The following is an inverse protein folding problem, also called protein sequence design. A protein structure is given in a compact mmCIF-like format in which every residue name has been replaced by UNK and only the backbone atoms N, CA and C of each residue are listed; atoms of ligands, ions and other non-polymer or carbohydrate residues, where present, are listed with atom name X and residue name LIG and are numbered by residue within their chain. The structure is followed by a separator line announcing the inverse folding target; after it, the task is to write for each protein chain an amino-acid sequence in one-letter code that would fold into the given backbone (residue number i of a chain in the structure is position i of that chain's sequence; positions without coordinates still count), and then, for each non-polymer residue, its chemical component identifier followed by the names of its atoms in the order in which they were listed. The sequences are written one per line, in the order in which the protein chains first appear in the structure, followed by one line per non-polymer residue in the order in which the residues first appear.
data_IF_133785453484
#
_entry.id   IF_133785453484
#
_cell.length_a   1.000
_cell.length_b   1.000
_cell.length_c   1.000
_cell.angle_alpha   90.00
_cell.angle_beta   90.00
_cell.angle_gamma   90.00
#
_symmetry.space_group_name_H-M   'P 1'
#
loop_
_entity.id
_entity.type
_entity.pdbx_description
1 polymer ?
#
# COMPACT_ATOMS: atom_id res chain seq x y z
N UNK A 1 -13.22 -10.46 12.31
CA UNK A 1 -12.92 -9.66 11.94
C UNK A 1 -11.35 -9.52 12.22
N UNK A 2 -10.55 -9.12 13.12
CA UNK A 2 -9.24 -9.35 13.17
C UNK A 2 -8.15 -10.13 12.43
N UNK A 3 -8.49 -11.10 11.95
CA UNK A 3 -7.69 -12.59 11.18
C UNK A 3 -8.05 -11.84 9.95
N UNK A 4 -9.32 -11.47 9.43
CA UNK A 4 -9.54 -10.95 8.11
C UNK A 4 -8.72 -9.72 7.87
N UNK A 5 -8.90 -8.73 8.84
CA UNK A 5 -8.39 -7.71 8.79
C UNK A 5 -6.44 -7.72 8.53
N UNK A 6 -5.82 -8.52 9.41
CA UNK A 6 -4.47 -9.08 9.17
C UNK A 6 -4.11 -9.24 7.99
N UNK A 7 -5.36 -10.34 7.23
CA UNK A 7 -4.75 -10.97 5.94
C UNK A 7 -4.57 -9.76 4.95
N UNK A 8 -5.83 -8.93 5.18
CA UNK A 8 -5.38 -7.56 3.92
C UNK A 8 -4.55 -6.63 4.45
N UNK A 9 -3.83 -6.62 5.55
CA UNK A 9 -2.50 -5.67 5.63
C UNK A 9 -1.88 -6.53 5.02
N UNK A 10 -1.69 -8.06 4.75
CA UNK A 10 -0.82 -8.53 3.85
C UNK A 10 -0.88 -8.36 2.46
N UNK A 11 -2.34 -8.50 1.54
CA UNK A 11 -2.52 -8.57 0.69
C UNK A 11 -2.70 -7.28 -0.06
N UNK A 12 -2.98 -6.22 0.54
CA UNK A 12 -2.43 -5.24 0.00
C UNK A 12 -0.93 -4.87 -0.73
N UNK A 13 -0.09 -5.18 0.25
CA UNK A 13 1.26 -4.99 0.41
C UNK A 13 1.30 -6.23 -1.06
N UNK A 14 0.86 -7.05 -1.42
CA UNK A 14 1.21 -8.13 -2.60
C UNK A 14 0.50 -7.27 -3.80
N UNK A 15 -0.61 -6.39 -3.53
CA UNK A 15 -0.58 -5.55 -5.03
C UNK A 15 0.37 -4.66 -5.21
N UNK A 16 0.80 -3.77 -4.04
CA UNK A 16 1.63 -2.76 -3.97
C UNK A 16 3.27 -3.20 -4.63
N UNK A 17 3.40 -5.00 -4.22
CA UNK A 17 4.60 -5.18 -4.96
C UNK A 17 4.10 -5.25 -6.54
N UNK A 18 3.28 -6.02 -6.87
CA UNK A 18 2.84 -5.84 -8.38
C UNK A 18 2.97 -4.81 -9.01
N UNK A 19 2.13 -3.59 -8.59
CA UNK A 19 2.28 -2.44 -9.41
C UNK A 19 3.83 -1.50 -9.45
N UNK A 20 4.47 -1.97 -8.09
CA UNK A 20 6.17 -1.28 -8.20
C UNK A 20 6.95 -2.08 -9.16
N UNK A 21 7.05 -3.60 -9.26
CA UNK A 21 7.78 -4.36 -10.48
C UNK A 21 7.29 -4.33 -11.91
N UNK A 22 5.69 -3.61 -12.31
CA UNK A 22 5.44 -3.47 -12.97
C UNK A 22 6.03 -1.50 -13.59
N UNK A 23 6.10 -1.01 -12.89
CA UNK A 23 6.49 0.29 -12.91
C UNK A 23 7.93 0.13 -13.12
N UNK A 24 8.34 -0.38 -12.25
CA UNK A 24 10.20 -0.56 -12.13
C UNK A 24 10.89 -1.26 -13.85
N UNK A 25 9.92 -2.24 -14.20
CA UNK A 25 10.49 -3.20 -15.59
C UNK A 25 10.11 -1.84 -16.75
N UNK A 26 9.10 -1.31 -16.86
CA UNK A 26 8.49 0.10 -17.95
C UNK A 26 9.50 1.03 -17.72
N UNK A 27 10.08 1.73 -16.45
CA UNK A 27 10.55 2.55 -16.31
C UNK A 27 11.82 2.48 -16.99
N UNK A 28 12.33 0.80 -16.72
CA UNK A 28 14.23 0.72 -17.18
C UNK A 28 13.77 0.65 -18.96
N UNK A 29 12.53 0.40 -19.63
CA UNK A 29 12.15 0.10 -21.17
C UNK A 29 11.93 1.15 -22.10
N UNK A 30 11.05 1.70 -21.28
CA UNK A 30 10.23 2.80 -22.00
C UNK A 30 11.24 3.80 -22.00
N UNK A 31 11.30 4.56 -22.96
CA UNK A 31 12.72 5.53 -23.75
C UNK A 31 11.71 7.09 -23.83
N UNK A 32 12.14 8.12 -23.27
CA UNK A 32 11.75 9.33 -23.56
C UNK A 32 13.28 10.10 -23.41
N UNK A 33 12.83 11.40 -23.76
CA UNK A 33 13.96 12.56 -23.73
C UNK A 33 15.35 12.16 -23.79
N UNK A 34 15.71 12.61 -25.26
CA UNK A 34 17.09 11.80 -25.68
C UNK A 34 16.97 10.84 -25.78
N UNK A 35 16.14 9.54 -26.17
CA UNK A 35 16.41 8.07 -25.99
C UNK A 35 16.44 7.43 -24.79
N UNK A 36 16.51 8.35 -23.38
CA UNK A 36 17.24 7.11 -22.61
C UNK A 36 15.91 6.87 -21.53
N UNK A 37 16.13 5.77 -20.97
CA UNK A 37 15.16 5.33 -20.47
C UNK A 37 14.55 6.01 -19.46
N UNK A 38 13.18 5.93 -18.97
CA UNK A 38 12.54 7.11 -18.54
C UNK A 38 13.06 6.91 -16.47
N UNK A 39 13.89 5.58 -16.66
CA UNK A 39 14.19 5.62 -15.12
C UNK A 39 15.63 6.25 -14.72
N UNK A 40 16.33 6.94 -16.28
CA UNK A 40 17.41 7.93 -16.09
C UNK A 40 16.84 9.27 -14.88
N UNK A 41 15.43 9.25 -15.19
CA UNK A 41 14.94 10.88 -14.58
C UNK A 41 14.92 11.02 -13.18
N UNK A 42 15.26 11.94 -12.47
CA UNK A 42 15.07 12.13 -10.78
C UNK A 42 13.92 12.01 -10.37
N UNK A 43 12.55 12.03 -10.96
CA UNK A 43 11.36 12.29 -10.47
C UNK A 43 10.58 11.07 -10.76
N UNK A 44 10.89 9.94 -11.38
CA UNK A 44 10.94 8.68 -11.62
C UNK A 44 11.50 7.82 -10.52
N UNK A 45 12.57 8.17 -10.29
CA UNK A 45 14.06 7.37 -9.42
C UNK A 45 13.29 7.68 -8.11
N UNK A 46 12.79 8.90 -7.71
CA UNK A 46 12.32 8.97 -6.63
C UNK A 46 10.92 8.29 -5.87
N UNK A 47 10.06 8.66 -6.99
CA UNK A 47 8.59 7.66 -6.61
C UNK A 47 9.25 6.19 -6.84
N UNK A 48 10.33 5.48 -7.43
CA UNK A 48 10.11 4.00 -7.22
C UNK A 48 11.43 4.10 -6.31
N UNK A 49 11.94 4.92 -5.81
CA UNK A 49 12.68 4.76 -4.13
C UNK A 49 11.69 4.67 -3.06
N UNK A 50 10.92 5.98 -2.95
CA UNK A 50 9.31 5.97 -1.67
C UNK A 50 9.03 4.75 -2.09
N UNK A 51 8.70 4.21 -2.90
CA UNK A 51 7.44 3.14 -3.29
C UNK A 51 8.10 2.09 -2.71
N UNK A 52 9.48 1.60 -2.99
CA UNK A 52 10.25 0.36 -2.68
C UNK A 52 10.53 0.44 -0.63
N UNK A 53 10.59 1.51 -0.62
CA UNK A 53 10.47 1.76 1.10
C UNK A 53 9.62 1.83 1.79
N UNK A 54 8.36 2.45 1.74
CA UNK A 54 7.44 2.21 2.05
C UNK A 54 6.38 0.65 1.63
N UNK A 55 6.75 -0.05 0.94
CA UNK A 55 6.57 -1.57 0.79
C UNK A 55 7.56 -2.24 1.53
N UNK A 56 8.64 -2.07 1.70
CA UNK A 56 9.50 -2.83 3.27
C UNK A 56 8.86 -2.00 4.35
N UNK A 57 8.86 -1.40 5.30
CA UNK A 57 8.33 -0.50 5.95
C UNK A 57 6.78 -1.08 6.65
N UNK A 58 6.03 -1.67 5.43
CA UNK A 58 4.77 -2.43 5.97
C UNK A 58 5.03 -3.59 5.68
N UNK A 59 6.18 -4.38 5.18
CA UNK A 59 6.44 -5.80 5.74
C UNK A 59 6.55 -5.97 7.22
N UNK A 60 7.87 -5.17 7.27
CA UNK A 60 8.16 -5.29 8.77
C UNK A 60 7.09 -5.10 9.61
N UNK A 61 5.91 -3.87 9.24
CA UNK A 61 5.46 -3.86 10.14
C UNK A 61 3.83 -4.97 10.27
N UNK A 62 3.98 -5.67 9.55
CA UNK A 62 2.92 -6.95 9.03
C UNK A 62 3.81 -8.13 9.88
N UNK A 63 4.54 -8.49 10.07
CA UNK A 63 5.85 -9.19 10.19
C UNK A 63 5.93 -8.72 12.06
N UNK A 64 5.78 -7.61 12.23
CA UNK A 64 5.92 -7.26 13.81
C UNK A 64 4.57 -7.73 14.33
N UNK A 65 3.71 -7.57 13.83
CA UNK A 65 2.06 -7.48 14.48
C UNK A 65 1.82 -9.08 14.11
N UNK A 66 2.34 -9.79 13.21
CA UNK A 66 2.06 -11.32 12.71
C UNK A 66 2.92 -11.86 14.59
N UNK A 67 3.71 -11.41 14.86
CA UNK A 67 4.93 -11.99 15.99
C UNK A 67 3.78 -11.64 17.44
N UNK A 68 3.26 -10.33 17.42
CA UNK A 68 3.04 -10.28 18.54
C UNK A 68 1.65 -10.87 18.77
N UNK A 69 1.23 -11.11 17.77
CA UNK A 69 -0.29 -12.17 17.38
C UNK A 69 -0.07 -13.71 17.80
N UNK A 70 1.12 -14.16 17.75
CA UNK A 70 1.88 -15.55 17.63
C UNK A 70 2.03 -15.49 19.37
N UNK A 71 2.43 -14.67 19.87
CA UNK A 71 2.62 -14.10 21.38
C UNK A 71 1.62 -14.50 22.30
N UNK A 72 0.34 -14.26 21.23
CA UNK A 72 -0.90 -14.20 22.04
C UNK A 72 -0.95 -12.27 22.74
N UNK A 73 -0.49 -11.82 22.19
CA UNK A 73 -0.42 -10.12 22.81
C UNK A 73 -0.66 -8.90 22.10
N UNK A 74 -1.80 -9.84 21.25
CA UNK A 74 -1.96 -8.60 19.78
C UNK A 74 -3.63 -7.99 20.55
N UNK A 75 -3.55 -6.61 20.19
CA UNK A 75 -4.52 -5.67 20.60
C UNK A 75 -6.08 -5.93 19.24
N UNK A 76 -6.54 -5.35 19.28
CA UNK A 76 -7.26 -5.02 17.87
C UNK A 76 -6.80 -3.17 17.30
N UNK A 77 -6.03 -2.67 17.70
CA UNK A 77 -5.52 -1.19 17.31
C UNK A 77 -4.27 -1.78 16.72
N UNK A 78 -3.72 -2.51 16.84
CA UNK A 78 -2.90 -3.02 16.18
C UNK A 78 -2.55 -3.74 14.52
N UNK A 79 -3.93 -4.01 14.79
CA UNK A 79 -4.22 -4.88 13.58
C UNK A 79 -4.88 -3.66 12.91
N UNK A 80 -5.78 -2.75 13.57
CA UNK A 80 -6.11 -1.25 13.06
C UNK A 80 -5.10 -0.51 12.09
N UNK A 81 -3.85 -0.50 12.75
CA UNK A 81 -3.11 0.42 12.91
C UNK A 81 -2.04 -0.32 11.21
N UNK A 82 -1.76 -1.86 11.23
CA UNK A 82 -1.53 -2.73 10.29
C UNK A 82 -2.36 -2.19 9.00
N UNK A 83 -3.72 -2.78 9.20
CA UNK A 83 -4.88 -2.48 7.63
C UNK A 83 -4.49 -0.81 7.34
N UNK A 84 -4.62 -0.52 8.03
CA UNK A 84 -5.12 0.99 7.45
C UNK A 84 -3.55 1.84 7.14
N UNK A 85 -2.34 1.32 7.61
CA UNK A 85 -1.56 2.07 7.19
C UNK A 85 -0.77 1.31 5.54
N UNK A 86 -1.30 -0.36 5.38
CA UNK A 86 -0.66 -1.01 4.38
C UNK A 86 -1.62 -0.89 3.30
N UNK A 87 -2.64 -0.55 3.59
CA UNK A 87 -3.85 -0.23 2.70
C UNK A 87 -3.85 0.94 1.73
N UNK A 88 -3.52 1.88 2.89
CA UNK A 88 -3.30 3.58 2.22
C UNK A 88 -1.74 3.25 1.66
N UNK A 89 -0.58 3.04 1.70
CA UNK A 89 0.16 3.23 1.11
C UNK A 89 0.15 2.37 -0.33
N UNK A 90 -0.43 1.38 -0.37
CA UNK A 90 -0.46 0.40 -1.26
C UNK A 90 -1.76 0.83 -2.35
N UNK A 91 -2.06 1.82 -1.87
CA UNK A 91 -3.07 3.04 -3.13
C UNK A 91 -2.44 4.07 -4.13
N UNK A 92 -1.54 4.33 -2.40
CA UNK A 92 -0.26 5.55 -3.00
C UNK A 92 0.68 5.15 -4.18
N UNK A 93 1.12 3.51 -3.72
CA UNK A 93 1.44 3.02 -4.68
C UNK A 93 1.11 2.76 -5.82
N UNK A 94 0.28 2.32 -6.24
CA UNK A 94 -0.81 2.00 -7.36
C UNK A 94 -1.05 3.36 -7.70
N UNK A 95 -1.22 4.43 -7.35
CA UNK A 95 -1.40 5.87 -8.26
C UNK A 95 0.37 6.16 -8.78
N UNK A 96 1.51 6.01 -7.98
CA UNK A 96 2.63 6.29 -8.60
C UNK A 96 2.81 5.74 -9.52
N UNK A 97 2.66 4.21 -9.82
CA UNK A 97 3.02 3.38 -10.64
C UNK A 97 2.28 3.59 -11.81
N UNK A 98 0.92 4.05 -11.74
CA UNK A 98 0.04 4.62 -12.84
C UNK A 98 0.67 5.73 -13.43
N UNK A 99 1.21 6.61 -12.93
CA UNK A 99 1.65 8.04 -13.12
C UNK A 99 3.15 7.53 -13.74
N UNK A 100 3.77 6.60 -13.02
CA UNK A 100 4.74 6.12 -14.22
C UNK A 100 5.01 5.71 -15.58
N UNK A 101 3.90 5.48 -15.61
CA UNK A 101 3.39 4.48 -16.98
C UNK A 101 2.57 5.45 -17.63
N UNK A 102 2.29 6.54 -17.51
CA UNK A 102 1.77 7.39 -18.29
C UNK A 102 0.19 6.96 -18.58
N UNK A 103 -0.02 7.27 -20.02
CA UNK A 103 -1.37 6.73 -20.49
C UNK A 103 -1.24 5.27 -21.05
N UNK A 104 -0.24 4.48 -20.64
CA UNK A 104 -0.14 2.84 -20.85
C UNK A 104 -0.33 2.49 -19.13
N UNK A 105 -0.47 3.71 -18.32
CA UNK A 105 -0.99 2.98 -16.66
C UNK A 105 -2.70 3.12 -16.70
N UNK A 106 -3.30 3.50 -17.44
CA UNK A 106 -4.70 3.28 -17.52
C UNK A 106 -5.10 2.02 -18.26
N UNK A 107 -4.79 1.76 -19.54
CA UNK A 107 -4.77 0.52 -20.62
C UNK A 107 -5.09 -0.81 -19.35
N UNK A 108 -5.75 -1.77 -19.68
CA UNK A 108 -5.30 -3.77 -19.16
C UNK A 108 -4.74 -3.81 -19.49
N UNK A 109 -3.74 -3.59 -20.67
CA UNK A 109 -2.23 -4.59 -20.57
C UNK A 109 -1.22 -4.65 -19.44
N UNK A 110 -1.70 -3.84 -18.42
CA UNK A 110 -0.75 -3.24 -17.49
C UNK A 110 -1.70 -3.54 -16.02
N UNK A 111 -0.93 -4.26 -15.26
CA UNK A 111 -2.01 -4.73 -13.70
C UNK A 111 -2.48 -3.21 -12.81
N UNK A 112 -1.78 -2.44 -13.23
CA UNK A 112 -1.55 -0.94 -12.27
C UNK A 112 -3.06 -0.69 -12.29
N UNK A 113 -4.18 -0.21 -12.97
CA UNK A 113 -5.13 0.56 -13.06
C UNK A 113 -6.42 -0.73 -12.36
N UNK A 114 -5.86 -2.01 -12.19
CA UNK A 114 -6.84 -2.74 -11.98
C UNK A 114 -6.72 -3.10 -10.09
N UNK A 115 -5.41 -2.89 -9.90
CA UNK A 115 -4.91 -3.03 -8.25
C UNK A 115 -5.73 -1.83 -8.05
N UNK A 116 -5.26 -0.62 -8.39
CA UNK A 116 -5.81 0.87 -8.14
C UNK A 116 -7.18 0.70 -7.27
N UNK A 117 -7.89 0.54 -8.56
CA UNK A 117 -9.40 0.44 -8.47
C UNK A 117 -9.72 -0.71 -7.63
N UNK A 118 -9.09 -2.09 -6.69
CA UNK A 118 -9.82 -2.58 -6.18
C UNK A 118 -8.75 -2.41 -4.60
N UNK A 119 -8.08 -1.43 -4.87
CA UNK A 119 -7.64 -0.99 -2.93
C UNK A 119 -8.47 0.03 -2.68
N UNK A 120 -9.31 0.92 -3.90
CA UNK A 120 -10.17 1.95 -3.52
C UNK A 120 -11.28 1.31 -3.01
N UNK A 121 -11.77 -0.63 -3.11
CA UNK A 121 -12.29 -1.09 -2.36
C UNK A 121 -12.03 -1.65 -0.64
N UNK A 122 -10.80 -2.01 -0.54
CA UNK A 122 -9.59 -2.33 0.20
C UNK A 122 -9.95 -1.59 1.64
N UNK A 123 -9.80 -0.22 0.97
CA UNK A 123 -9.66 0.71 1.52
C UNK A 123 -11.30 1.24 2.46
N UNK A 124 -11.82 0.60 1.81
CA UNK A 124 -13.14 0.78 2.30
C UNK A 124 -13.87 -0.37 2.89
N UNK A 125 -13.30 -1.35 2.68
CA UNK A 125 -14.25 -2.72 3.45
C UNK A 125 -13.72 -3.18 4.62
N UNK A 126 -13.76 -3.80 5.71
CA UNK A 126 -13.57 -4.23 6.30
C UNK A 126 -13.05 -3.33 8.04
N UNK A 127 -13.76 -1.98 7.37
CA UNK A 127 -13.65 -1.36 8.25
C UNK A 127 -12.60 0.29 7.70
N UNK A 128 -13.33 1.08 7.26
CA UNK A 128 -12.55 1.57 6.46
C UNK A 128 -11.33 3.06 7.18
N UNK A 129 -10.96 3.50 6.30
CA UNK A 129 -9.28 3.79 7.30
C UNK A 129 -9.96 5.23 8.13
N UNK A 130 -10.68 5.26 7.97
CA UNK A 130 -10.97 6.48 8.89
C UNK A 130 -11.75 5.93 10.54
N UNK A 131 -12.54 4.43 10.44
CA UNK A 131 -12.49 3.85 11.46
C UNK A 131 -11.53 3.20 12.21
N UNK A 132 -10.60 2.80 11.71
CA UNK A 132 -9.42 2.12 11.71
C UNK A 132 -8.54 3.49 12.89
N UNK A 133 -8.44 4.53 12.28
CA UNK A 133 -8.05 6.11 13.16
C UNK A 133 -8.79 6.45 14.25
N UNK A 134 -10.20 6.16 14.12
CA UNK A 134 -10.91 6.19 15.66
C UNK A 134 -10.23 4.85 16.60
N UNK A 135 -10.31 3.91 16.38
CA UNK A 135 -10.24 2.64 16.88
C UNK A 135 -8.87 2.92 17.95
N UNK A 136 -7.62 3.48 17.14
CA UNK A 136 -6.51 3.57 17.35
C UNK A 136 -6.19 5.09 18.34
N UNK A 137 -6.99 6.06 18.04
CA UNK A 137 -7.55 7.04 18.60
C UNK A 137 -7.90 6.87 20.16
N UNK A 138 -8.69 6.36 20.51
CA UNK A 138 -9.68 5.41 21.25
C UNK A 138 -8.44 4.61 22.16
N UNK A 139 -7.74 3.83 21.74
CA UNK A 139 -6.98 3.32 22.47
C UNK A 139 -5.44 3.68 23.15
N UNK A 140 -5.16 5.06 22.22
CA UNK A 140 -4.20 5.90 23.17
C UNK A 140 -4.52 6.53 23.85
N UNK A 141 -5.84 7.55 23.63
CA UNK A 141 -6.42 8.18 24.37
C UNK A 141 -7.01 7.84 25.63
N UNK A 142 -7.90 6.67 25.56
CA UNK A 142 -8.84 6.29 26.41
C UNK A 142 -10.12 6.87 26.12
N UNK A 143 -10.44 7.41 25.34
CA UNK A 143 -11.40 8.21 24.64
C UNK A 143 -11.99 7.92 23.52
N UNK A 144 -13.73 7.32 23.31
CA UNK A 144 -14.11 7.06 22.18
C UNK A 144 -14.56 8.16 21.62
N UNK A 145 -14.63 8.46 20.27
CA UNK A 145 -14.51 9.51 19.29
C UNK A 145 -15.68 9.36 18.49
N UNK A 146 -16.52 8.07 18.59
CA UNK A 146 -17.75 7.45 17.96
C UNK A 146 -19.04 7.19 18.47
N UNK A 147 -19.35 7.61 19.17
CA UNK A 147 -20.51 7.45 20.48
C UNK A 147 -21.42 8.62 20.22
#
# INVERSE_FOLDING_TARGET
LNQARYGIGWGALGAAMACYDTALQYAKTRKQFANKPIASHQLVQEKLAWMITEIVKGQLLALHVGRIKDDGKVDPSHISMLKMNNVAIALDIARKARDILGANGIVDDYCVMRHMNNLESVYTYEGTNDIHKLVIGEKITGIAAYV
#
